data_IF_611907246963
#
_entry.id   IF_611907246963
#
_cell.length_a   1.000
_cell.length_b   1.000
_cell.length_c   1.000
_cell.angle_alpha   90.00
_cell.angle_beta   90.00
_cell.angle_gamma   90.00
#
_symmetry.space_group_name_H-M   'P 1'
#
loop_
_entity.id
_entity.type
_entity.pdbx_description
1 polymer ?
#
# COMPACT_ATOMS: atom_id res chain seq x y z
N UNK A 1 -3.40 -0.05 -14.31
CA UNK A 1 -1.99 0.57 -13.83
C UNK A 1 -2.35 1.48 -11.93
N UNK A 2 -1.93 0.66 -11.20
CA UNK A 2 -2.27 1.44 -9.93
C UNK A 2 -1.45 2.33 -9.69
N UNK A 3 -1.56 3.67 -9.68
CA UNK A 3 -0.96 4.40 -8.97
C UNK A 3 -0.63 4.91 -7.53
N UNK A 4 0.40 5.56 -6.83
CA UNK A 4 0.81 5.63 -5.70
C UNK A 4 0.25 4.04 -4.88
N UNK A 5 0.78 2.55 -5.33
CA UNK A 5 0.11 1.93 -4.93
C UNK A 5 1.04 1.46 -3.44
N UNK A 6 1.93 2.14 -3.05
CA UNK A 6 2.04 2.27 -1.40
C UNK A 6 1.80 3.21 -0.74
N UNK A 7 0.43 4.22 -0.97
CA UNK A 7 -0.09 4.62 -0.79
C UNK A 7 0.72 6.14 -0.02
N UNK A 8 1.72 6.69 -0.65
CA UNK A 8 2.63 7.69 -0.79
C UNK A 8 3.63 7.46 0.60
N UNK A 9 4.05 5.95 0.82
CA UNK A 9 4.72 5.51 1.91
C UNK A 9 4.10 4.71 3.02
N UNK A 10 2.65 4.93 3.37
CA UNK A 10 2.18 4.97 4.32
C UNK A 10 2.15 3.01 4.59
N UNK A 11 2.08 2.48 3.63
CA UNK A 11 1.96 0.57 3.06
C UNK A 11 3.45 0.36 3.59
N UNK A 12 4.16 1.28 3.20
CA UNK A 12 5.92 0.92 3.80
C UNK A 12 5.89 0.55 4.93
N UNK A 13 5.32 1.18 6.26
CA UNK A 13 5.20 1.14 7.74
C UNK A 13 6.62 1.93 8.39
N UNK A 14 7.30 2.78 7.34
CA UNK A 14 7.87 3.52 8.11
C UNK A 14 7.81 5.31 7.80
N UNK A 15 6.63 5.45 7.54
CA UNK A 15 5.60 7.01 7.72
C UNK A 15 5.19 6.97 9.04
N UNK A 16 5.87 8.08 9.16
CA UNK A 16 4.85 8.26 11.60
C UNK A 16 4.85 9.69 10.82
N UNK A 17 4.16 10.40 12.27
CA UNK A 17 3.16 11.92 12.71
C UNK A 17 3.79 12.74 12.27
N UNK A 18 5.10 12.94 13.04
CA UNK A 18 6.39 13.84 12.59
C UNK A 18 6.76 13.93 11.14
N UNK A 19 6.88 12.85 9.88
CA UNK A 19 7.14 13.18 8.30
C UNK A 19 6.01 13.29 7.79
N UNK A 20 4.52 13.48 8.41
CA UNK A 20 3.40 13.45 8.04
C UNK A 20 3.46 14.93 7.88
N UNK A 21 3.22 15.54 9.60
CA UNK A 21 3.34 16.93 9.88
C UNK A 21 4.30 17.89 8.81
N UNK A 22 5.09 17.41 8.17
CA UNK A 22 6.53 17.70 7.51
C UNK A 22 6.16 17.42 5.78
N UNK A 23 5.03 17.35 5.60
CA UNK A 23 5.24 16.72 3.94
C UNK A 23 3.56 17.64 3.49
N UNK A 24 2.92 16.92 2.07
CA UNK A 24 2.25 17.10 2.07
C UNK A 24 0.81 16.26 1.92
N UNK A 25 0.93 15.53 3.38
CA UNK A 25 -0.23 14.57 3.82
C UNK A 25 -0.25 15.31 5.17
N UNK A 26 -0.30 16.30 5.53
CA UNK A 26 -0.64 17.29 6.54
C UNK A 26 -2.00 17.12 5.99
N UNK A 27 -3.27 17.51 6.90
CA UNK A 27 -4.29 17.50 6.67
C UNK A 27 -5.26 16.63 5.73
N UNK A 28 -4.67 15.62 5.53
CA UNK A 28 -5.32 14.93 4.45
C UNK A 28 -5.86 13.63 5.17
N UNK A 29 -7.24 13.67 5.20
CA UNK A 29 -8.23 12.63 6.16
C UNK A 29 -7.58 11.06 6.56
N UNK A 30 -7.12 10.72 5.02
CA UNK A 30 -6.43 9.27 5.52
C UNK A 30 -5.25 9.08 6.12
N UNK A 31 -4.49 9.96 6.27
CA UNK A 31 -2.81 9.98 6.05
C UNK A 31 -2.78 10.82 7.68
N UNK A 32 -3.09 11.62 7.89
CA UNK A 32 -3.07 12.37 8.59
C UNK A 32 -4.21 12.64 10.09
N UNK A 33 -5.33 12.52 9.75
CA UNK A 33 -6.40 12.39 11.07
C UNK A 33 -6.60 11.08 11.31
N UNK A 34 -6.32 9.84 10.10
CA UNK A 34 -6.93 8.53 10.62
C UNK A 34 -5.14 7.79 10.74
N UNK A 35 -4.85 8.07 10.69
CA UNK A 35 -3.52 7.97 11.39
C UNK A 35 -3.35 6.47 11.97
N UNK A 36 -3.57 6.73 13.37
CA UNK A 36 -3.64 5.34 14.22
C UNK A 36 -4.53 4.48 13.28
N UNK A 37 -6.00 4.90 13.06
CA UNK A 37 -7.18 3.96 12.93
C UNK A 37 -6.40 3.28 12.02
N UNK A 38 -5.48 3.60 10.77
CA UNK A 38 -5.11 3.11 9.44
C UNK A 38 -4.03 1.82 9.61
N UNK A 39 -3.28 2.32 10.62
CA UNK A 39 -2.16 1.18 11.40
C UNK A 39 -2.37 -0.05 11.37
N UNK A 40 -3.84 -0.29 11.44
CA UNK A 40 -4.38 -1.55 11.39
C UNK A 40 -3.51 -2.59 10.17
N UNK A 41 -3.65 -1.90 8.74
CA UNK A 41 -3.35 -2.54 7.65
C UNK A 41 -1.69 -2.30 7.59
N UNK A 42 -0.99 -2.08 7.99
CA UNK A 42 0.60 -1.41 8.45
C UNK A 42 1.08 -2.90 9.41
N UNK A 43 0.38 -3.31 10.34
CA UNK A 43 0.49 -4.39 11.17
C UNK A 43 -0.14 -5.94 10.37
N UNK A 44 -1.07 -5.56 9.73
CA UNK A 44 -1.64 -6.98 8.56
C UNK A 44 0.02 -7.02 8.26
N UNK A 45 -0.07 -5.89 7.05
CA UNK A 45 1.18 -6.48 6.42
C UNK A 45 2.68 -7.50 6.98
N UNK A 46 2.92 -6.47 7.70
CA UNK A 46 4.17 -6.78 8.52
C UNK A 46 3.86 -8.42 9.30
N UNK A 47 2.79 -8.68 9.73
CA UNK A 47 2.77 -10.35 10.21
C UNK A 47 2.65 -10.96 8.58
N UNK A 48 1.81 -10.74 7.46
CA UNK A 48 2.11 -11.58 6.76
C UNK A 48 3.66 -11.77 5.98
N UNK A 49 4.29 -10.41 5.87
CA UNK A 49 5.49 -10.28 5.23
C UNK A 49 6.37 -11.26 6.54
N UNK A 50 6.26 -11.66 7.53
CA UNK A 50 7.09 -12.35 8.28
C UNK A 50 7.43 -13.70 7.90
N UNK A 51 6.27 -14.06 7.45
CA UNK A 51 5.86 -15.70 6.45
C UNK A 51 6.53 -15.59 5.01
N UNK A 52 7.41 -14.41 4.69
CA UNK A 52 7.94 -14.81 3.64
C UNK A 52 9.44 -14.29 3.34
N UNK A 53 10.53 -14.54 2.42
CA UNK A 53 11.58 -14.25 2.21
C UNK A 53 11.80 -14.14 1.46
N UNK A 54 12.54 -12.61 0.42
CA UNK A 54 13.24 -11.94 -0.46
C UNK A 54 14.79 -12.07 -0.29
N UNK A 55 15.45 -12.62 -1.30
CA UNK A 55 17.12 -12.52 -1.43
C UNK A 55 17.41 -12.94 0.34
N UNK A 56 16.95 -13.97 0.45
CA UNK A 56 17.39 -14.44 2.05
C UNK A 56 16.92 -13.24 3.23
N UNK A 57 16.42 -12.73 2.86
CA UNK A 57 15.64 -11.81 4.07
C UNK A 57 14.24 -11.78 3.98
N UNK A 58 13.90 -11.45 5.39
CA UNK A 58 12.47 -10.99 5.09
C UNK A 58 11.81 -10.25 4.60
N UNK A 59 10.40 -10.27 4.04
CA UNK A 59 9.90 -9.56 3.13
C UNK A 59 9.58 -8.06 3.55
N UNK A 60 9.12 -6.76 2.88
CA UNK A 60 9.06 -6.07 3.63
C UNK A 60 7.34 -5.95 3.09
N UNK A 61 6.70 -4.71 4.32
CA UNK A 61 5.21 -4.43 3.88
C UNK A 61 4.75 -3.78 2.84
N UNK A 62 5.92 -3.11 2.12
CA UNK A 62 5.99 -2.91 1.11
C UNK A 62 6.07 -3.68 -0.24
N UNK A 63 6.63 -4.71 -0.50
CA UNK A 63 6.86 -5.73 -1.27
C UNK A 63 5.49 -6.66 -0.80
N UNK A 64 4.70 -7.07 0.28
CA UNK A 64 3.69 -7.35 0.68
C UNK A 64 2.39 -6.66 -0.19
N UNK A 65 2.14 -5.82 -0.39
CA UNK A 65 1.40 -4.85 -0.81
C UNK A 65 1.02 -4.47 -1.82
N UNK A 66 2.93 -4.63 -2.85
CA UNK A 66 2.89 -4.52 -3.97
C UNK A 66 2.37 -6.30 -4.84
N UNK A 67 3.24 -7.28 -3.78
CA UNK A 67 2.65 -8.21 -4.40
C UNK A 67 0.98 -9.01 -4.48
N UNK A 68 0.19 -7.89 -3.35
CA UNK A 68 -1.10 -8.02 -2.97
C UNK A 68 -1.84 -7.55 -4.26
N UNK A 69 -1.34 -6.16 -4.74
CA UNK A 69 -1.58 -5.60 -5.84
C UNK A 69 -1.94 -6.22 -7.23
N UNK A 70 -0.32 -7.48 -7.55
CA UNK A 70 -0.52 -8.12 -8.66
C UNK A 70 -1.42 -9.36 -8.01
N UNK A 71 -1.68 -10.12 -7.32
CA UNK A 71 -2.45 -11.22 -7.20
C UNK A 71 -3.70 -10.56 -7.49
N UNK A 72 -4.48 -9.83 -6.67
CA UNK A 72 -5.87 -9.02 -7.12
C UNK A 72 -5.85 -9.01 -8.87
N UNK A 73 -4.84 -8.49 -10.14
CA UNK A 73 -4.85 -8.83 -11.26
C UNK A 73 -5.11 -9.79 -11.43
N UNK A 74 -4.69 -10.95 -10.76
CA UNK A 74 -4.57 -12.44 -11.26
C UNK A 74 -6.32 -13.03 -11.16
N UNK A 75 -6.80 -12.57 -10.21
CA UNK A 75 -8.16 -13.06 -9.43
C UNK A 75 -8.86 -12.30 -10.36
N UNK A 76 -8.76 -11.34 -11.01
CA UNK A 76 -9.70 -10.25 -12.18
C UNK A 76 -9.23 -10.60 -13.38
N UNK A 77 -8.33 -12.19 -13.81
CA UNK A 77 -7.96 -12.28 -14.94
C UNK A 77 -7.37 -10.73 -15.82
N UNK A 78 -6.87 -9.96 -15.31
CA UNK A 78 -6.27 -8.54 -15.78
C UNK A 78 -4.72 -7.94 -15.39
N UNK A 79 -3.79 -7.61 -16.54
CA UNK A 79 -2.29 -7.56 -16.07
C UNK A 79 -2.42 -5.64 -14.92
N UNK A 80 -2.12 -6.46 -14.04
CA UNK A 80 -1.75 -5.24 -13.06
C UNK A 80 0.03 -4.84 -12.98
N UNK A 81 0.25 -3.38 -13.50
CA UNK A 81 1.37 -3.24 -13.65
C UNK A 81 1.85 -1.76 -12.60
N UNK A 82 1.82 -2.03 -11.19
CA UNK A 82 2.15 -1.13 -10.04
C UNK A 82 3.11 -0.34 -10.65
N UNK A 83 3.02 1.24 -10.33
CA UNK A 83 4.05 2.27 -10.25
C UNK A 83 4.17 3.01 -9.24
N UNK A 84 5.41 2.25 -8.07
CA UNK A 84 5.95 2.44 -7.09
C UNK A 84 6.94 3.78 -7.35
N UNK A 85 7.01 4.94 -7.46
CA UNK A 85 7.41 6.35 -7.45
C UNK A 85 8.15 5.83 -6.18
N UNK A 86 9.68 6.14 -6.64
CA UNK A 86 11.43 6.92 -5.95
C UNK A 86 12.18 7.25 -6.46
N UNK A 87 13.20 8.01 -5.87
CA UNK A 87 14.32 8.37 -6.01
C UNK A 87 15.32 7.52 -5.40
N UNK A 88 14.97 6.71 -4.91
CA UNK A 88 16.90 5.72 -3.88
C UNK A 88 16.40 4.61 -5.04
N UNK A 89 17.65 4.06 -4.93
CA UNK A 89 17.91 3.12 -5.60
C UNK A 89 17.75 1.58 -4.92
N UNK A 90 17.57 1.40 -3.73
CA UNK A 90 17.31 0.34 -2.79
C UNK A 90 16.58 0.40 -2.64
N UNK A 91 14.98 1.33 -2.71
CA UNK A 91 13.56 1.03 -2.94
C UNK A 91 13.31 0.43 -3.84
N UNK A 92 13.91 0.99 -5.20
CA UNK A 92 13.90 -0.06 -6.51
C UNK A 92 14.30 -1.57 -6.89
N UNK A 93 15.13 -1.85 -6.14
CA UNK A 93 15.61 -3.26 -5.43
C UNK A 93 14.33 -3.69 -4.60
N UNK A 94 13.96 -3.36 -3.77
CA UNK A 94 13.15 -3.85 -2.65
C UNK A 94 11.84 -3.71 -3.53
N UNK A 95 11.30 -2.65 -4.42
CA UNK A 95 10.21 -3.02 -5.15
C UNK A 95 9.90 -4.45 -6.07
N UNK A 96 10.89 -4.41 -6.47
CA UNK A 96 11.32 -5.17 -7.76
C UNK A 96 11.14 -6.85 -6.82
N UNK A 97 11.27 -6.65 -5.60
CA UNK A 97 11.47 -7.55 -4.85
C UNK A 97 10.17 -8.67 -4.34
N UNK A 98 8.83 -7.76 -4.71
CA UNK A 98 7.98 -7.77 -4.26
C UNK A 98 7.32 -9.40 -5.49
N UNK A 99 7.89 -9.30 -6.79
CA UNK A 99 7.72 -10.97 -7.47
C UNK A 99 8.10 -11.58 -6.88
N UNK A 100 9.02 -12.20 -5.87
CA UNK A 100 9.32 -13.33 -5.63
C UNK A 100 8.37 -13.38 -4.17
N UNK A 101 7.32 -12.94 -3.76
CA UNK A 101 6.32 -12.84 -2.48
C UNK A 101 5.29 -13.65 -3.60
N UNK A 102 4.82 -14.63 -2.98
CA UNK A 102 3.73 -15.50 -3.78
C UNK A 102 2.53 -15.84 -2.21
N UNK A 103 1.83 -14.60 -2.21
CA UNK A 103 0.37 -14.91 -1.70
C UNK A 103 -0.16 -16.14 -1.49
N UNK A 104 -0.28 -16.65 -0.47
CA UNK A 104 -1.39 -17.26 0.17
C UNK A 104 -2.76 -17.22 -0.40
N UNK A 105 -4.02 -17.84 -0.44
CA UNK A 105 -5.40 -17.26 -0.72
C UNK A 105 -5.41 -16.62 1.14
N UNK A 106 -5.31 -17.54 1.53
CA UNK A 106 -5.79 -17.21 3.43
C UNK A 106 -5.24 -15.76 3.61
N UNK A 107 -3.79 -15.27 3.11
CA UNK A 107 -3.17 -14.27 3.08
C UNK A 107 -3.92 -12.96 2.30
N UNK A 108 -4.17 -12.86 1.04
CA UNK A 108 -5.61 -12.14 0.15
C UNK A 108 -6.90 -11.69 0.72
N UNK A 109 -6.85 -13.22 1.63
CA UNK A 109 -8.66 -12.92 2.50
C UNK A 109 -8.19 -12.08 3.54
N UNK A 110 -6.97 -12.04 4.50
CA UNK A 110 -6.54 -11.07 5.51
C UNK A 110 -6.40 -9.78 5.06
N UNK A 111 -5.70 -9.62 4.00
CA UNK A 111 -5.23 -8.48 3.25
C UNK A 111 -6.12 -7.28 2.94
N UNK A 112 -7.25 -8.42 1.98
CA UNK A 112 -8.53 -7.80 1.86
C UNK A 112 -9.64 -7.72 3.17
N UNK A 113 -9.46 -8.45 3.93
CA UNK A 113 -10.59 -7.91 5.05
C UNK A 113 -9.98 -6.92 6.10
N UNK A 114 -8.77 -6.06 6.03
CA UNK A 114 -8.32 -5.22 6.59
C UNK A 114 -7.91 -4.02 6.21
N UNK A 115 -8.81 -4.09 4.92
CA UNK A 115 -8.16 -2.74 3.27
C UNK A 115 -9.54 -2.20 3.85
N UNK A 116 -10.69 -3.41 3.85
CA UNK A 116 -12.39 -2.27 3.79
C UNK A 116 -12.34 -1.68 5.32
N UNK A 117 -11.35 -1.31 6.50
CA UNK A 117 -11.33 -1.05 7.97
C UNK A 117 -10.61 0.28 7.34
N UNK A 118 -9.86 0.80 5.86
CA UNK A 118 -9.57 2.24 6.11
C UNK A 118 -10.32 3.05 6.13
N UNK A 119 -9.76 3.92 6.73
CA UNK A 119 -10.51 5.31 7.30
C UNK A 119 -9.95 6.68 6.02
N UNK A 120 -10.69 7.82 5.98
CA UNK A 120 -10.80 8.79 5.64
C UNK A 120 -10.30 8.75 3.97
N UNK A 121 -11.02 10.05 3.07
CA UNK A 121 -11.05 10.25 1.46
C UNK A 121 -9.14 9.74 1.45
N UNK A 122 -9.20 9.00 0.06
CA UNK A 122 -7.62 9.21 -0.64
C UNK A 122 -7.15 10.68 -0.82
N UNK A 123 -7.90 11.69 -1.61
CA UNK A 123 -7.48 12.86 -1.99
C UNK A 123 -8.74 14.01 -1.77
N UNK A 124 -8.55 14.63 -0.41
CA UNK A 124 -9.36 16.17 -0.43
C UNK A 124 -9.06 17.32 -1.10
N UNK A 125 -7.95 17.02 -1.58
CA UNK A 125 -7.13 18.54 -2.59
C UNK A 125 -8.18 18.56 -3.78
N UNK A 126 -8.28 17.85 -4.45
CA UNK A 126 -9.56 17.83 -6.14
C UNK A 126 -10.96 17.17 -5.74
N UNK A 127 -11.45 18.36 -4.77
CA UNK A 127 -12.49 18.48 -4.50
C UNK A 127 -13.84 18.67 -5.69
N UNK A 128 -13.23 18.57 -6.94
CA UNK A 128 -13.53 18.85 -8.48
C UNK A 128 -14.71 17.89 -8.85
N UNK A 129 -15.78 18.20 -9.04
CA UNK A 129 -17.00 17.20 -9.58
C UNK A 129 -16.08 16.16 -10.41
N UNK A 130 -15.62 16.43 -11.33
CA UNK A 130 -14.87 15.89 -12.50
C UNK A 130 -13.42 14.95 -12.04
N UNK A 131 -13.04 15.01 -10.96
CA UNK A 131 -11.82 14.23 -10.38
C UNK A 131 -11.93 12.92 -10.46
N UNK A 132 -12.16 11.84 -11.21
CA UNK A 132 -12.71 10.46 -11.84
C UNK A 132 -12.12 9.39 -9.73
N UNK A 133 -11.73 9.74 -9.43
CA UNK A 133 -11.25 8.86 -8.55
C UNK A 133 -12.33 8.36 -7.65
N UNK A 134 -13.44 9.26 -7.50
CA UNK A 134 -14.94 9.28 -6.37
C UNK A 134 -15.94 8.14 -7.09
N UNK A 135 -15.66 7.97 -8.76
CA UNK A 135 -16.72 7.44 -8.91
C UNK A 135 -16.04 5.68 -9.64
N UNK A 136 -15.10 5.38 -9.45
CA UNK A 136 -14.41 4.21 -10.34
C UNK A 136 -13.77 3.11 -9.07
N UNK A 137 -14.37 3.39 -8.10
CA UNK A 137 -14.12 2.00 -6.68
C UNK A 137 -15.47 1.19 -6.44
#
# INVERSE_FOLDING_TARGET
VPYSPLGRGFLTGTLTKEKIQASILVDQPRYDQNFDANQVVVVELRAVADNHVVDGHTATPAQVALAWLRKQGEHYGLPVVPIPGTSKIERVQENAGSLAVDLTDEEMQRLDEVSKNVQGERNFTFTGPNWLSHHRE
#
